data_IF_119781076162
#
_entry.id   IF_119781076162
#
_cell.length_a   1.000
_cell.length_b   1.000
_cell.length_c   1.000
_cell.angle_alpha   90.00
_cell.angle_beta   90.00
_cell.angle_gamma   90.00
#
_symmetry.space_group_name_H-M   'P 1'
#
loop_
_entity.id
_entity.type
_entity.pdbx_description
1 polymer ?
#
# COMPACT_ATOMS: atom_id res chain seq x y z
N UNK A 1 -44.42 -3.51 46.15
CA UNK A 1 -42.95 -4.81 45.65
C UNK A 1 -42.62 -4.95 44.59
N UNK A 2 -41.02 -4.36 44.69
CA UNK A 2 -40.12 -3.30 43.89
C UNK A 2 -39.90 -4.42 42.71
N UNK A 3 -39.93 -3.89 41.45
CA UNK A 3 -39.63 -3.48 40.24
C UNK A 3 -38.11 -4.20 40.68
N UNK A 4 -37.54 -5.23 40.64
CA UNK A 4 -35.98 -5.98 40.37
C UNK A 4 -35.11 -5.50 39.40
N UNK A 5 -35.44 -4.16 38.48
CA UNK A 5 -34.69 -4.15 37.70
C UNK A 5 -33.40 -4.60 37.15
N UNK A 6 -33.16 -5.64 37.32
CA UNK A 6 -31.59 -6.05 36.88
C UNK A 6 -31.01 -5.30 35.84
N UNK A 7 -30.55 -4.11 36.24
CA UNK A 7 -29.40 -3.56 35.75
C UNK A 7 -28.07 -3.79 35.07
N UNK A 8 -28.19 -4.72 34.05
CA UNK A 8 -27.28 -5.02 33.15
C UNK A 8 -26.13 -4.42 32.84
N UNK A 9 -24.96 -4.75 33.76
CA UNK A 9 -23.62 -3.95 33.49
C UNK A 9 -23.14 -3.65 31.69
N UNK A 10 -23.26 -2.49 31.04
CA UNK A 10 -22.74 -2.50 29.56
C UNK A 10 -21.43 -3.24 29.21
N UNK A 11 -21.97 -3.96 28.37
CA UNK A 11 -20.89 -5.26 27.74
C UNK A 11 -19.34 -4.79 27.81
N UNK A 12 -18.43 -4.51 28.03
CA UNK A 12 -17.24 -4.48 27.75
C UNK A 12 -16.48 -3.43 27.45
N UNK A 13 -16.25 -2.57 28.59
CA UNK A 13 -15.17 -1.51 28.27
C UNK A 13 -13.98 -2.28 28.11
N UNK A 14 -13.58 -3.37 26.65
CA UNK A 14 -12.76 -3.44 26.33
C UNK A 14 -11.59 -2.61 25.78
N UNK A 15 -10.71 -3.37 27.45
CA UNK A 15 -9.03 -2.70 27.48
C UNK A 15 -8.57 -2.25 26.20
N UNK A 16 -7.84 -1.13 26.24
CA UNK A 16 -6.19 -0.86 25.87
C UNK A 16 -6.49 -0.96 24.14
N UNK A 17 -7.04 0.33 23.47
CA UNK A 17 -6.03 0.59 21.98
C UNK A 17 -5.25 0.51 21.96
N UNK A 18 -3.77 -0.26 21.81
CA UNK A 18 -3.13 0.05 21.12
C UNK A 18 -3.52 0.29 19.76
N UNK A 19 -2.54 0.94 19.44
CA UNK A 19 -2.65 1.58 17.66
C UNK A 19 -2.42 0.59 17.13
N UNK A 20 -3.16 0.01 16.14
CA UNK A 20 -2.77 -1.33 15.14
C UNK A 20 -1.89 -0.66 14.28
N UNK A 21 -1.26 -1.65 14.33
CA UNK A 21 0.57 -1.01 13.77
C UNK A 21 0.01 -0.95 11.98
N UNK A 22 0.07 -0.54 11.84
CA UNK A 22 -0.47 -0.49 9.94
C UNK A 22 0.84 -0.62 9.05
N UNK A 23 0.54 -2.34 8.54
CA UNK A 23 2.01 -3.08 8.29
C UNK A 23 2.58 -1.82 7.28
N UNK A 24 3.85 -2.19 7.22
CA UNK A 24 4.38 -0.87 5.61
C UNK A 24 4.41 -1.22 4.68
N UNK A 25 4.15 -2.59 4.02
CA UNK A 25 3.15 -3.05 2.72
C UNK A 25 2.25 -1.80 2.18
N UNK A 26 1.08 -1.94 3.38
CA UNK A 26 -0.44 -1.89 2.97
C UNK A 26 0.15 0.06 2.72
N UNK A 27 0.95 0.66 3.79
CA UNK A 27 1.24 1.97 3.60
C UNK A 27 1.73 2.52 2.18
N UNK A 28 2.49 1.45 2.00
CA UNK A 28 3.19 1.63 0.32
C UNK A 28 2.17 1.64 -0.90
N UNK A 29 1.37 0.81 -0.52
CA UNK A 29 -0.24 0.29 -1.44
C UNK A 29 -1.16 1.36 -1.55
N UNK A 30 -1.25 1.91 -0.24
CA UNK A 30 -2.21 2.93 0.21
C UNK A 30 -2.18 4.43 -0.52
N UNK A 31 -0.71 4.21 -0.92
CA UNK A 31 -0.66 5.88 -1.25
C UNK A 31 -0.71 6.00 -2.99
N UNK A 32 -1.54 6.42 -3.40
CA UNK A 32 -1.95 6.40 -4.94
C UNK A 32 -0.81 7.13 -5.71
N UNK A 33 -0.09 8.31 -4.95
CA UNK A 33 1.20 8.77 -5.80
C UNK A 33 2.46 7.94 -6.15
N UNK A 34 2.65 6.84 -4.97
CA UNK A 34 3.06 5.68 -5.16
C UNK A 34 3.27 5.07 -5.93
N UNK A 35 2.10 4.63 -6.17
CA UNK A 35 1.24 3.48 -7.07
C UNK A 35 1.52 3.99 -8.47
N UNK A 36 1.31 5.37 -8.57
CA UNK A 36 1.22 6.23 -9.86
C UNK A 36 2.76 5.91 -10.39
N UNK A 37 3.78 6.49 -9.61
CA UNK A 37 5.41 6.65 -9.61
C UNK A 37 5.87 4.95 -9.67
N UNK A 38 5.30 4.65 -9.13
CA UNK A 38 5.95 3.18 -9.78
C UNK A 38 5.84 2.27 -10.42
N UNK A 39 4.02 2.82 -11.30
CA UNK A 39 3.28 2.46 -12.23
C UNK A 39 4.21 3.15 -13.60
N UNK A 40 4.57 4.12 -13.39
CA UNK A 40 5.32 4.87 -14.52
C UNK A 40 7.02 4.58 -14.60
N UNK A 41 7.64 4.20 -13.15
CA UNK A 41 8.90 4.06 -13.44
C UNK A 41 8.83 2.74 -14.39
N UNK A 42 8.37 2.09 -13.60
CA UNK A 42 8.80 0.72 -14.02
C UNK A 42 9.11 0.02 -15.84
N UNK A 43 7.71 0.68 -16.32
CA UNK A 43 7.60 0.51 -17.54
C UNK A 43 8.34 1.68 -18.87
N UNK A 44 8.67 2.50 -17.83
CA UNK A 44 9.74 3.51 -18.54
C UNK A 44 11.41 3.23 -18.43
N UNK A 45 11.48 2.80 -17.12
CA UNK A 45 12.91 1.97 -17.08
C UNK A 45 12.97 0.55 -18.13
N UNK A 46 12.55 0.05 -18.09
CA UNK A 46 12.18 -1.09 -18.83
C UNK A 46 12.60 -1.11 -20.20
N UNK A 47 11.57 0.35 -20.90
CA UNK A 47 11.58 0.07 -22.39
C UNK A 47 12.82 1.02 -22.39
N UNK A 48 13.51 1.94 -21.45
CA UNK A 48 15.04 3.11 -21.89
C UNK A 48 15.74 1.72 -21.94
N UNK A 49 15.87 0.82 -20.73
CA UNK A 49 16.79 -0.23 -20.67
C UNK A 49 16.69 -1.17 -22.58
N UNK A 50 15.68 -1.42 -22.68
CA UNK A 50 15.11 -1.90 -23.95
C UNK A 50 15.94 -1.22 -25.18
N UNK A 51 15.65 -0.13 -25.41
CA UNK A 51 15.84 0.95 -26.69
C UNK A 51 17.42 1.34 -26.68
N UNK A 52 18.09 1.30 -25.26
CA UNK A 52 19.42 1.55 -25.51
C UNK A 52 19.46 0.19 -25.79
N UNK A 53 19.73 -0.85 -25.76
CA UNK A 53 20.09 -2.56 -25.98
C UNK A 53 19.76 -2.48 -27.50
N UNK A 54 18.65 -2.36 -28.25
CA UNK A 54 17.98 -2.01 -29.43
C UNK A 54 19.54 -0.88 -29.97
N UNK A 55 19.41 0.06 -29.87
CA UNK A 55 20.07 1.27 -30.49
C UNK A 55 21.97 0.64 -29.93
N UNK A 56 22.04 0.04 -29.13
CA UNK A 56 23.67 -0.34 -29.94
C UNK A 56 23.79 -1.62 -30.78
N UNK A 57 22.47 -2.64 -30.69
CA UNK A 57 22.76 -3.81 -31.79
C UNK A 57 22.52 -3.10 -33.50
N UNK A 58 22.15 -1.48 -33.59
CA UNK A 58 22.63 -1.29 -34.47
C UNK A 58 23.44 -1.05 -35.37
N UNK A 59 23.57 -1.10 -36.35
CA UNK A 59 24.95 -1.43 -37.47
C UNK A 59 25.25 0.13 -37.83
N UNK A 60 26.17 0.44 -37.40
CA UNK A 60 26.33 2.29 -38.22
C UNK A 60 26.50 1.73 -39.32
N UNK A 61 26.33 1.84 -40.47
CA UNK A 61 26.19 2.07 -42.03
C UNK A 61 27.51 2.71 -42.13
N UNK A 62 28.73 2.01 -43.52
CA UNK A 62 29.69 2.22 -43.19
C UNK A 62 29.89 3.55 -44.19
#
# INVERSE_FOLDING_TARGET
MAESESVGSPPGQGSGGEPEKIPTMQRILDNPFLLLFLGVTIPTVVYVIWGIMELTQVPIAK
#
